data_IF_780021155337
#
_entry.id   IF_780021155337
#
_cell.length_a   1.000
_cell.length_b   1.000
_cell.length_c   1.000
_cell.angle_alpha   90.00
_cell.angle_beta   90.00
_cell.angle_gamma   90.00
#
_symmetry.space_group_name_H-M   'P 1'
#
loop_
_entity.id
_entity.type
_entity.pdbx_description
1 polymer ?
#
# COMPACT_ATOMS: atom_id res chain seq x y z
N UNK A 1 56.97 25.98 17.37
CA UNK A 1 58.16 25.08 16.02
C UNK A 1 57.12 23.73 15.48
N UNK A 2 57.01 23.93 14.69
CA UNK A 2 57.08 23.36 13.17
C UNK A 2 57.90 21.75 13.60
N UNK A 3 57.08 20.85 12.51
CA UNK A 3 56.81 20.66 11.23
C UNK A 3 55.81 20.05 10.61
N UNK A 4 55.30 20.35 9.61
CA UNK A 4 54.87 19.87 8.96
C UNK A 4 55.21 18.92 8.17
N UNK A 5 54.81 17.36 8.07
CA UNK A 5 55.27 16.69 7.06
C UNK A 5 54.18 15.98 5.66
N UNK A 6 54.90 16.58 4.25
CA UNK A 6 54.03 16.71 3.61
C UNK A 6 54.71 16.28 2.05
N UNK A 7 54.75 14.97 1.68
CA UNK A 7 55.24 14.21 0.61
C UNK A 7 53.79 13.55 -0.07
N UNK A 8 52.92 13.68 -0.97
CA UNK A 8 53.40 13.65 -2.41
C UNK A 8 53.51 12.54 -3.25
N UNK A 9 53.03 11.39 -3.16
CA UNK A 9 53.40 10.78 -3.96
C UNK A 9 52.32 10.20 -5.38
N UNK A 10 52.49 11.08 -6.49
CA UNK A 10 51.21 10.92 -7.82
C UNK A 10 51.50 9.28 -8.04
N UNK A 11 50.57 8.80 -8.58
CA UNK A 11 50.58 7.22 -9.47
C UNK A 11 49.40 7.31 -10.15
N UNK A 12 49.32 7.80 -11.45
CA UNK A 12 48.07 7.70 -12.24
C UNK A 12 48.55 6.80 -13.03
N UNK A 13 47.67 5.76 -13.14
CA UNK A 13 47.68 4.13 -14.29
C UNK A 13 46.29 4.18 -14.48
N UNK A 14 45.93 4.70 -15.59
CA UNK A 14 44.48 4.19 -16.24
C UNK A 14 45.17 3.20 -17.14
N UNK A 15 44.57 2.36 -17.01
CA UNK A 15 44.09 1.18 -17.88
C UNK A 15 42.81 0.59 -18.13
N UNK A 16 42.68 1.18 -19.57
CA UNK A 16 40.83 0.57 -19.75
C UNK A 16 40.86 -0.77 -20.17
N UNK A 17 40.27 -1.74 -19.25
CA UNK A 17 39.40 -2.69 -20.10
C UNK A 17 38.36 -3.05 -19.67
N UNK A 18 37.31 -2.32 -21.24
CA UNK A 18 36.57 -2.74 -21.23
C UNK A 18 35.97 -4.52 -21.73
N UNK A 19 34.98 -4.97 -20.62
CA UNK A 19 34.77 -6.39 -21.45
C UNK A 19 33.55 -6.95 -20.90
N UNK A 20 32.60 -6.44 -21.87
CA UNK A 20 31.04 -6.77 -21.96
C UNK A 20 31.09 -8.53 -22.04
N UNK A 21 31.09 -9.49 -21.31
CA UNK A 21 30.57 -10.42 -21.63
C UNK A 21 29.20 -10.68 -21.78
N UNK A 22 28.52 -11.02 -22.79
CA UNK A 22 27.54 -11.01 -24.01
C UNK A 22 27.22 -12.62 -23.99
N UNK A 23 26.35 -12.84 -23.07
CA UNK A 23 25.59 -13.99 -22.81
C UNK A 23 24.10 -14.11 -24.15
N UNK A 24 24.15 -14.61 -25.33
CA UNK A 24 23.05 -14.90 -25.74
C UNK A 24 22.97 -16.54 -25.30
N UNK A 25 21.61 -17.32 -24.87
CA UNK A 25 21.26 -18.14 -25.13
C UNK A 25 19.52 -18.06 -25.43
N UNK A 26 20.10 -18.76 -27.08
CA UNK A 26 18.75 -19.67 -27.50
C UNK A 26 17.51 -19.49 -27.77
N UNK A 27 16.59 -18.58 -28.06
CA UNK A 27 15.61 -18.89 -28.19
C UNK A 27 15.18 -20.19 -29.00
N UNK A 28 13.80 -20.98 -28.71
CA UNK A 28 13.42 -21.71 -29.24
C UNK A 28 11.82 -21.71 -29.31
N UNK A 29 11.51 -21.75 -30.25
CA UNK A 29 10.14 -21.15 -31.14
C UNK A 29 9.27 -22.53 -31.36
N UNK A 30 8.15 -21.76 -30.53
CA UNK A 30 7.28 -22.59 -31.13
C UNK A 30 6.28 -20.99 -31.68
N UNK A 31 5.64 -21.07 -32.99
CA UNK A 31 5.39 -20.38 -33.36
C UNK A 31 3.96 -20.60 -33.49
N UNK A 32 2.54 -20.08 -33.93
CA UNK A 32 1.48 -20.27 -33.97
C UNK A 32 0.69 -19.91 -32.84
N UNK A 33 -0.55 -18.66 -33.00
CA UNK A 33 -1.47 -18.54 -33.80
C UNK A 33 -2.21 -16.69 -33.25
N UNK A 34 -1.95 -16.00 -34.80
CA UNK A 34 -2.70 -14.59 -34.31
C UNK A 34 -4.24 -14.64 -33.86
N UNK A 35 -4.43 -13.67 -32.41
CA UNK A 35 -5.11 -12.19 -32.95
C UNK A 35 -5.19 -11.35 -32.30
N UNK A 36 -5.15 -10.65 -33.68
CA UNK A 36 -4.65 -8.84 -32.50
C UNK A 36 -5.77 -8.33 -32.12
N UNK A 37 -6.08 -7.76 -31.12
CA UNK A 37 -7.07 -7.39 -30.11
C UNK A 37 -5.83 -5.85 -30.23
N UNK A 38 -6.83 -4.70 -30.06
CA UNK A 38 -5.52 -3.42 -29.20
C UNK A 38 -5.94 -3.04 -28.15
N UNK A 39 -5.12 -4.14 -27.38
CA UNK A 39 -5.61 -3.77 -25.67
C UNK A 39 -4.84 -2.15 -25.74
N UNK A 40 -5.72 -1.27 -25.73
CA UNK A 40 -5.50 -0.48 -25.15
C UNK A 40 -5.21 -0.13 -23.73
N UNK A 41 -3.93 -0.24 -23.86
CA UNK A 41 -3.55 -0.08 -22.27
C UNK A 41 -3.73 1.26 -21.80
N UNK A 42 -4.88 1.17 -21.04
CA UNK A 42 -5.61 2.45 -20.41
C UNK A 42 -4.87 1.91 -18.75
N UNK A 43 -3.90 2.90 -18.39
CA UNK A 43 -3.41 2.50 -16.93
C UNK A 43 -4.68 3.34 -16.07
N UNK A 44 -5.09 2.09 -15.98
CA UNK A 44 -6.20 2.46 -14.75
C UNK A 44 -5.45 2.06 -13.50
N UNK A 45 -5.63 3.79 -12.69
CA UNK A 45 -5.47 3.92 -11.36
C UNK A 45 -5.68 2.53 -10.69
N UNK A 46 -4.79 2.07 -9.62
CA UNK A 46 -5.47 0.63 -9.23
C UNK A 46 -6.73 1.28 -8.07
N UNK A 47 -7.85 0.84 -8.53
CA UNK A 47 -9.16 0.79 -7.72
C UNK A 47 -9.01 -0.02 -6.55
N UNK A 48 -8.90 0.49 -5.35
CA UNK A 48 -8.83 -0.08 -4.34
C UNK A 48 -9.88 -1.28 -4.20
N UNK A 49 -9.36 -2.47 -3.13
CA UNK A 49 -10.16 -3.73 -2.99
C UNK A 49 -10.79 -3.45 -1.89
N UNK A 50 -12.45 -3.87 -2.08
CA UNK A 50 -13.34 -3.63 -0.24
C UNK A 50 -13.03 -4.94 0.36
N UNK A 51 -12.56 -4.66 1.27
CA UNK A 51 -12.39 -5.59 2.56
C UNK A 51 -13.27 -5.51 3.91
N UNK A 52 -13.58 -6.53 4.07
CA UNK A 52 -14.31 -6.44 5.46
C UNK A 52 -13.81 -6.31 6.74
N UNK A 53 -14.94 -5.43 7.55
CA UNK A 53 -14.03 -4.90 8.43
C UNK A 53 -13.54 -5.93 9.76
N UNK A 54 -13.81 -7.15 9.86
CA UNK A 54 -12.87 -8.12 10.84
C UNK A 54 -11.59 -8.76 10.55
N UNK A 55 -11.45 -8.14 8.83
CA UNK A 55 -10.04 -8.25 8.48
C UNK A 55 -8.72 -7.05 8.50
N UNK A 56 -9.26 -5.83 9.21
CA UNK A 56 -8.56 -4.73 9.72
C UNK A 56 -8.73 -4.29 11.05
N UNK A 57 -6.83 -4.02 11.46
CA UNK A 57 -6.65 -3.22 12.20
C UNK A 57 -7.21 -2.39 12.22
N UNK A 58 -8.06 -1.21 12.92
CA UNK A 58 -8.67 -0.20 13.29
C UNK A 58 -7.97 0.73 13.73
N UNK A 59 -7.15 0.46 14.34
CA UNK A 59 -6.29 1.35 15.35
C UNK A 59 -5.39 1.77 14.39
N UNK A 60 -4.61 0.84 13.86
CA UNK A 60 -3.30 0.71 12.47
C UNK A 60 -3.51 1.23 11.08
N UNK A 61 -4.86 0.94 10.41
CA UNK A 61 -6.05 1.28 9.47
C UNK A 61 -4.99 0.71 8.30
N UNK A 62 -5.11 -1.16 8.91
CA UNK A 62 -3.75 -1.64 7.88
C UNK A 62 -5.16 -2.74 7.83
N UNK A 63 -5.30 -3.58 6.42
CA UNK A 63 -5.85 -4.36 6.10
C UNK A 63 -4.83 -5.79 6.50
N UNK A 64 -4.99 -6.82 7.42
CA UNK A 64 -4.15 -7.64 7.86
C UNK A 64 -4.50 -8.69 7.08
N UNK A 65 -5.76 -9.46 6.11
CA UNK A 65 -6.05 -10.41 5.21
C UNK A 65 -6.10 -11.70 6.41
N UNK A 66 -6.72 -11.64 7.48
CA UNK A 66 -7.33 -12.65 7.97
C UNK A 66 -8.37 -12.16 9.27
N UNK A 67 -8.84 -12.61 10.28
CA UNK A 67 -9.44 -12.42 11.30
C UNK A 67 -9.20 -11.27 12.18
N UNK A 68 -9.09 -10.57 13.01
CA UNK A 68 -8.70 -9.63 14.23
C UNK A 68 -9.44 -10.11 15.13
N UNK A 69 -8.98 -9.39 16.14
CA UNK A 69 -9.63 -9.37 17.81
C UNK A 69 -10.46 -8.79 17.40
N UNK A 70 -12.28 -9.06 17.62
CA UNK A 70 -13.27 -8.50 18.24
C UNK A 70 -13.25 -7.71 19.89
N UNK A 71 -13.53 -6.69 19.49
CA UNK A 71 -13.81 -5.36 20.27
C UNK A 71 -15.29 -4.65 20.48
N UNK A 72 -16.31 -5.47 21.66
CA UNK A 72 -17.41 -4.91 21.56
C UNK A 72 -17.01 -3.98 22.82
N UNK A 73 -17.62 -2.65 22.03
CA UNK A 73 -17.88 -1.25 22.32
C UNK A 73 -19.05 -0.52 21.96
N UNK A 74 -20.16 0.07 22.85
CA UNK A 74 -21.22 0.77 22.60
C UNK A 74 -22.32 0.09 21.71
N UNK A 75 -22.22 -1.22 21.96
CA UNK A 75 -22.92 -2.64 20.47
C UNK A 75 -22.42 -2.56 19.49
N UNK A 76 -21.23 -1.95 19.21
CA UNK A 76 -20.98 -2.09 18.04
C UNK A 76 -19.49 -3.37 18.15
N UNK A 77 -18.85 -3.64 17.23
CA UNK A 77 -17.65 -4.66 16.94
C UNK A 77 -16.74 -3.93 15.95
N UNK A 78 -15.35 -3.57 16.86
CA UNK A 78 -14.48 -3.17 16.27
C UNK A 78 -12.98 -4.12 16.61
N UNK A 79 -12.24 -3.63 15.49
CA UNK A 79 -11.41 -5.00 15.48
C UNK A 79 -9.69 -4.10 15.68
N UNK A 80 -9.00 -5.36 16.52
CA UNK A 80 -8.09 -4.89 16.38
C UNK A 80 -6.87 -5.72 16.11
N UNK A 81 -5.79 -5.56 16.13
CA UNK A 81 -4.50 -6.68 15.73
C UNK A 81 -3.56 -7.50 16.63
N UNK A 82 -3.47 -6.64 17.94
CA UNK A 82 -3.22 -6.99 19.15
C UNK A 82 -3.42 -6.40 20.47
N UNK A 83 -3.47 -6.48 22.11
CA UNK A 83 -3.49 -6.50 23.19
C UNK A 83 -3.72 -5.09 23.18
N UNK A 84 -2.48 -4.67 22.90
CA UNK A 84 -2.79 -3.24 23.19
C UNK A 84 -3.49 -2.03 21.89
N UNK A 85 -3.84 -2.55 20.56
CA UNK A 85 -5.38 -1.97 19.79
C UNK A 85 -6.37 -2.78 20.55
N UNK A 86 -6.94 -3.46 20.85
CA UNK A 86 -7.63 -3.59 22.16
C UNK A 86 -7.96 -2.91 22.49
N UNK A 87 -6.99 -2.32 23.91
CA UNK A 87 -6.62 -1.83 24.55
C UNK A 87 -7.11 0.14 24.17
N UNK A 88 -6.72 0.47 23.11
CA UNK A 88 -7.22 1.26 22.62
C UNK A 88 -8.57 1.59 22.01
N UNK A 89 -9.03 0.84 21.47
CA UNK A 89 -10.30 0.35 20.80
C UNK A 89 -11.04 1.09 22.03
N UNK A 90 -10.96 0.14 22.98
CA UNK A 90 -11.71 0.94 24.09
C UNK A 90 -11.63 1.68 25.06
N UNK A 91 -10.86 2.88 24.53
CA UNK A 91 -10.60 3.98 25.10
C UNK A 91 -10.04 4.58 24.63
N UNK A 92 -9.87 5.03 23.39
CA UNK A 92 -9.73 6.52 22.69
C UNK A 92 -10.44 6.29 21.34
N UNK A 93 -11.49 7.08 21.17
CA UNK A 93 -12.31 7.71 20.21
C UNK A 93 -11.83 8.15 18.96
N UNK A 94 -10.66 8.33 18.80
CA UNK A 94 -10.00 8.57 17.94
C UNK A 94 -9.80 7.17 17.45
N UNK A 95 -9.66 6.27 17.46
CA UNK A 95 -9.02 4.87 16.81
C UNK A 95 -10.37 4.34 16.51
N UNK A 96 -11.67 4.75 16.74
CA UNK A 96 -13.14 4.46 16.33
C UNK A 96 -14.01 5.12 15.12
N UNK A 97 -13.19 6.05 14.71
CA UNK A 97 -13.20 7.30 13.61
C UNK A 97 -12.40 7.43 12.98
N UNK A 98 -13.00 7.73 11.28
CA UNK A 98 -12.69 8.06 10.48
C UNK A 98 -13.06 8.78 9.73
N UNK A 99 -12.40 10.12 8.47
CA UNK A 99 -12.84 10.37 7.59
C UNK A 99 -13.07 9.95 6.44
N UNK A 100 -14.36 10.17 5.71
CA UNK A 100 -14.97 9.95 4.63
C UNK A 100 -14.22 10.69 3.37
N UNK A 101 -13.13 9.75 2.73
CA UNK A 101 -12.39 10.81 1.83
C UNK A 101 -13.39 11.40 0.76
N UNK A 102 -14.35 11.31 0.62
CA UNK A 102 -15.29 11.71 -0.53
C UNK A 102 -16.28 13.14 0.06
N UNK A 103 -16.76 12.71 1.39
CA UNK A 103 -17.78 13.65 1.68
C UNK A 103 -16.88 14.67 3.06
N UNK A 104 -15.43 14.01 3.46
CA UNK A 104 -15.02 15.04 4.10
C UNK A 104 -15.47 14.49 6.44
N UNK A 105 -16.49 13.95 6.13
CA UNK A 105 -18.16 13.58 7.28
C UNK A 105 -16.89 12.58 8.11
N UNK A 106 -16.90 12.65 9.14
CA UNK A 106 -16.43 11.78 10.16
C UNK A 106 -17.46 10.61 10.44
N UNK A 107 -16.30 9.19 10.58
CA UNK A 107 -17.49 8.25 10.44
C UNK A 107 -17.27 7.35 11.59
N UNK A 108 -17.89 6.33 11.63
CA UNK A 108 -17.74 4.87 12.61
C UNK A 108 -16.87 4.27 11.78
N UNK A 109 -15.82 3.75 12.07
CA UNK A 109 -15.16 2.63 11.32
C UNK A 109 -15.55 1.52 11.68
N UNK A 110 -16.55 0.67 12.70
CA UNK A 110 -17.37 -0.56 12.60
C UNK A 110 -18.37 -0.36 11.89
N UNK A 111 -18.99 0.61 11.25
CA UNK A 111 -20.16 0.64 9.68
C UNK A 111 -19.76 1.15 8.32
N UNK A 112 -18.37 1.23 8.60
CA UNK A 112 -17.51 2.23 7.77
C UNK A 112 -17.58 0.80 6.26
N UNK A 113 -17.53 1.60 5.16
CA UNK A 113 -17.35 0.72 3.85
C UNK A 113 -15.37 0.90 3.52
N UNK A 114 -14.75 -0.07 3.60
CA UNK A 114 -13.37 0.31 3.87
C UNK A 114 -12.78 -0.67 2.77
N UNK A 115 -11.71 -0.35 2.15
CA UNK A 115 -10.94 0.13 0.97
C UNK A 115 -9.42 -0.48 1.12
N UNK A 116 -9.11 -1.36 0.80
CA UNK A 116 -7.41 -1.61 0.90
C UNK A 116 -7.31 -0.89 -0.32
N UNK A 117 -6.13 0.10 -0.31
CA UNK A 117 -5.35 1.06 -1.28
C UNK A 117 -4.19 0.26 -1.78
N UNK A 118 -3.63 0.00 -1.14
CA UNK A 118 -2.39 -0.99 -1.77
C UNK A 118 -1.69 -2.02 -1.32
N UNK A 119 -0.50 -2.90 -1.62
CA UNK A 119 -0.34 -4.01 -1.12
C UNK A 119 0.54 -4.02 0.29
N UNK A 120 0.46 -2.98 0.77
CA UNK A 120 1.08 -2.58 2.05
C UNK A 120 -0.15 -2.96 2.99
N UNK A 121 -1.08 -2.46 2.25
CA UNK A 121 -2.48 -2.80 3.00
C UNK A 121 -2.99 -1.78 3.62
N UNK A 122 -2.89 -0.52 3.32
CA UNK A 122 -3.66 0.39 3.75
C UNK A 122 -4.68 0.98 3.81
N UNK A 123 -5.64 1.32 4.37
CA UNK A 123 -7.13 1.35 4.07
C UNK A 123 -7.52 2.85 3.85
N UNK A 124 -8.93 3.19 3.83
CA UNK A 124 -9.66 4.09 3.38
C UNK A 124 -10.96 4.06 4.23
N UNK A 125 -11.64 4.42 4.41
CA UNK A 125 -13.02 4.50 4.99
C UNK A 125 -13.60 5.09 4.44
N UNK A 126 -14.80 4.71 4.09
CA UNK A 126 -16.21 5.37 3.33
C UNK A 126 -17.66 5.15 4.74
N UNK A 127 -18.27 6.25 4.27
CA UNK A 127 -19.54 6.28 5.06
C UNK A 127 -20.14 5.18 4.04
N UNK A 128 -20.35 4.88 3.04
CA UNK A 128 -21.00 3.76 1.98
C UNK A 128 -21.16 3.32 0.66
N UNK A 129 -20.62 2.56 0.01
CA UNK A 129 -20.27 2.11 -1.25
C UNK A 129 -20.13 3.24 -2.21
N UNK A 130 -21.56 4.10 -2.08
CA UNK A 130 -22.21 4.79 -3.18
C UNK A 130 -20.88 6.30 -2.97
N UNK A 131 -20.63 6.37 -1.35
CA UNK A 131 -19.21 7.47 -1.67
C UNK A 131 -17.86 7.35 -1.98
N UNK A 132 -17.44 5.90 -1.94
CA UNK A 132 -16.81 5.30 -2.94
C UNK A 132 -16.61 5.17 -4.27
N UNK A 133 -17.57 4.99 -4.46
CA UNK A 133 -17.48 4.77 -6.19
C UNK A 133 -18.21 6.37 -6.77
N UNK A 134 -18.33 7.39 -5.70
CA UNK A 134 -18.32 8.93 -6.49
C UNK A 134 -16.66 9.27 -6.07
N UNK A 135 -16.02 8.73 -5.35
CA UNK A 135 -14.82 9.73 -4.91
C UNK A 135 -13.71 9.23 -5.96
N UNK A 136 -14.10 7.70 -6.90
CA UNK A 136 -13.16 7.06 -7.83
C UNK A 136 -13.78 8.03 -9.13
N UNK A 137 -15.07 8.00 -9.46
CA UNK A 137 -15.86 8.98 -10.98
C UNK A 137 -15.23 10.49 -10.41
N UNK A 138 -15.23 11.28 -9.40
CA UNK A 138 -14.50 12.11 -9.10
C UNK A 138 -13.08 12.50 -9.44
N UNK A 139 -12.18 11.84 -9.17
CA UNK A 139 -10.84 11.60 -9.42
C UNK A 139 -10.10 10.77 -10.83
N UNK A 140 -11.44 10.26 -11.32
CA UNK A 140 -11.08 9.81 -13.08
C UNK A 140 -10.76 11.10 -13.81
#
# INVERSE_FOLDING_TARGET
MKRVNKYLIIGAIALVIASCQKQEKKQETIAQKSIELPVKETFATPKGIHVTNEEVCMVNNIHMGKKQMEVPFEGKIYYGCCNMCVERISNEESVRTAIDPHTGKKVDKASAYIISLNEEGNVAYFESEENYLNFIKSGS
#
